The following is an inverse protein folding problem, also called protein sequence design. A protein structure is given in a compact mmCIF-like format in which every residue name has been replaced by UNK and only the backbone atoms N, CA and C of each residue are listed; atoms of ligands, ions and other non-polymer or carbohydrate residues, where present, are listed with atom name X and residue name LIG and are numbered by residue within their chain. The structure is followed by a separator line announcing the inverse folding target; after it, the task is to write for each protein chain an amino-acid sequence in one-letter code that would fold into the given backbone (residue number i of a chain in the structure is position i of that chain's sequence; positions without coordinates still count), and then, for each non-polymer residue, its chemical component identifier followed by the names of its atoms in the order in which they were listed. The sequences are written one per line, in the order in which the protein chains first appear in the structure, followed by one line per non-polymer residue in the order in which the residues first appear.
data_IF_897339879740
#
_entry.id   IF_897339879740
#
_cell.length_a   1.000
_cell.length_b   1.000
_cell.length_c   1.000
_cell.angle_alpha   90.00
_cell.angle_beta   90.00
_cell.angle_gamma   90.00
#
_symmetry.space_group_name_H-M   'P 1'
#
loop_
_entity.id
_entity.type
_entity.pdbx_description
1 polymer ?
#
# COMPACT_ATOMS: atom_id res chain seq x y z
N UNK A 1 -7.48 1.40 -22.25
CA UNK A 1 -5.84 2.01 -22.70
C UNK A 1 -5.75 2.97 -21.41
N UNK A 2 -6.23 4.29 -21.68
CA UNK A 2 -6.58 5.28 -20.21
C UNK A 2 -6.14 4.73 -18.59
N UNK A 3 -6.49 3.55 -18.62
CA UNK A 3 -6.91 3.32 -17.33
C UNK A 3 -5.56 2.41 -16.83
N UNK A 4 -5.20 1.54 -17.54
CA UNK A 4 -3.94 0.62 -17.28
C UNK A 4 -3.05 0.84 -17.00
N UNK A 5 -2.79 2.09 -16.94
CA UNK A 5 -1.45 2.88 -16.49
C UNK A 5 -1.58 3.17 -15.08
N UNK A 6 -2.62 4.31 -15.39
CA UNK A 6 -3.12 5.20 -14.16
C UNK A 6 -2.96 4.26 -12.89
N UNK A 7 -3.54 2.63 -12.95
CA UNK A 7 -3.35 2.08 -12.04
C UNK A 7 -2.24 1.36 -11.80
N UNK A 8 -1.59 0.74 -12.56
CA UNK A 8 -0.08 0.67 -12.59
C UNK A 8 0.61 1.39 -11.70
N UNK A 9 0.87 2.62 -12.54
CA UNK A 9 1.14 3.80 -11.58
C UNK A 9 0.67 4.01 -10.10
N UNK A 10 -0.92 3.91 -9.83
CA UNK A 10 -1.23 4.14 -8.96
C UNK A 10 -1.38 3.59 -7.79
N UNK A 11 -1.10 1.93 -7.81
CA UNK A 11 -0.84 0.88 -7.05
C UNK A 11 0.87 0.89 -6.73
N UNK A 12 1.83 1.89 -7.66
CA UNK A 12 3.23 2.44 -7.50
C UNK A 12 3.02 3.79 -6.67
N UNK A 13 1.96 4.29 -7.17
CA UNK A 13 1.70 5.55 -6.06
C UNK A 13 0.93 5.22 -5.11
N UNK A 14 0.30 4.81 -4.66
CA UNK A 14 -0.28 4.38 -3.26
C UNK A 14 1.14 3.71 -2.49
N UNK A 15 1.61 3.10 -2.99
CA UNK A 15 2.95 2.62 -3.21
C UNK A 15 3.91 3.49 -3.03
N UNK A 16 4.34 4.74 -3.65
CA UNK A 16 5.20 5.90 -3.95
C UNK A 16 4.52 6.82 -2.92
N UNK A 17 3.75 7.24 -2.67
CA UNK A 17 3.24 8.45 -1.90
C UNK A 17 3.83 7.87 -0.02
N UNK A 18 4.10 6.77 0.07
CA UNK A 18 4.26 6.56 1.70
C UNK A 18 5.07 5.06 1.18
N UNK A 19 6.95 5.76 0.90
CA UNK A 19 8.02 4.93 0.97
C UNK A 19 8.78 5.91 2.04
N UNK A 20 9.29 5.08 3.34
CA UNK A 20 10.60 5.67 3.90
C UNK A 20 11.51 4.31 4.71
N UNK A 21 13.06 4.94 4.49
CA UNK A 21 13.87 3.53 5.00
C UNK A 21 13.55 2.45 6.30
N UNK A 22 14.03 1.00 5.96
CA UNK A 22 14.23 0.10 6.81
C UNK A 22 12.80 -0.42 7.40
N UNK A 23 12.37 -1.33 6.88
CA UNK A 23 10.94 -1.95 7.33
C UNK A 23 10.73 -2.68 8.35
N UNK A 24 10.74 -2.42 9.69
CA UNK A 24 10.34 -3.46 10.49
C UNK A 24 9.00 -3.78 10.74
N UNK A 25 8.21 -4.70 9.65
CA UNK A 25 6.71 -4.33 9.44
C UNK A 25 6.32 -4.55 10.47
N UNK A 26 5.36 -3.93 11.25
CA UNK A 26 4.20 -3.85 12.62
C UNK A 26 3.78 -5.07 12.77
N UNK A 27 4.28 -5.65 13.92
CA UNK A 27 3.42 -7.02 14.71
C UNK A 27 2.25 -6.76 14.55
N UNK A 28 1.45 -5.70 13.86
CA UNK A 28 0.23 -5.98 13.71
C UNK A 28 -0.62 -6.46 12.05
N UNK A 29 0.15 -6.55 11.15
CA UNK A 29 -0.13 -7.04 10.02
C UNK A 29 -0.06 -8.50 10.08
N UNK A 30 -1.20 -9.03 9.91
CA UNK A 30 -1.36 -10.08 9.82
C UNK A 30 -0.79 -10.89 8.77
N UNK A 31 -0.02 -12.38 8.18
CA UNK A 31 0.10 -12.75 6.95
C UNK A 31 -1.07 -13.80 6.25
N UNK A 32 -1.64 -13.20 6.36
CA UNK A 32 -3.25 -13.69 5.66
C UNK A 32 -3.49 -12.53 5.11
N UNK A 33 -2.74 -11.02 5.14
CA UNK A 33 -3.34 -9.99 3.96
C UNK A 33 -2.89 -10.80 2.40
N UNK A 34 -3.48 -10.17 1.36
CA UNK A 34 -3.10 -10.39 0.10
C UNK A 34 -2.29 -9.47 -0.22
N UNK A 35 -1.99 -8.28 0.25
CA UNK A 35 -1.12 -7.50 0.31
C UNK A 35 -0.54 -6.68 1.55
N UNK A 36 0.38 -5.94 1.63
CA UNK A 36 0.98 -5.03 2.14
C UNK A 36 2.01 -4.01 1.75
N UNK A 37 1.72 -2.76 2.46
CA UNK A 37 2.90 -1.70 1.89
C UNK A 37 3.26 -0.89 3.10
N UNK A 38 4.49 -0.89 3.36
CA UNK A 38 4.94 -0.40 4.26
C UNK A 38 6.47 -0.11 3.73
N UNK A 39 6.56 1.86 4.94
CA UNK A 39 7.03 3.14 4.87
C UNK A 39 7.81 2.98 5.94
N UNK A 40 8.82 2.92 6.71
CA UNK A 40 9.52 3.28 7.77
C UNK A 40 10.24 4.41 7.88
N UNK A 41 10.84 5.01 8.66
CA UNK A 41 11.55 5.94 8.55
C UNK A 41 11.24 7.52 7.62
N UNK A 42 9.75 7.93 8.30
CA UNK A 42 9.12 8.91 7.49
C UNK A 42 9.92 9.97 7.00
N UNK A 43 10.30 10.45 8.22
CA UNK A 43 10.79 12.05 9.22
C UNK A 43 12.36 11.81 8.65
N UNK A 44 12.97 10.83 8.58
CA UNK A 44 14.32 11.17 8.94
C UNK A 44 15.15 11.30 6.91
N UNK A 45 14.03 10.52 6.65
CA UNK A 45 14.39 10.49 4.57
C UNK A 45 13.77 11.64 3.56
N UNK A 46 14.97 12.60 3.05
CA UNK A 46 14.14 13.95 2.83
C UNK A 46 13.22 13.81 1.63
N UNK A 47 13.50 12.63 0.59
CA UNK A 47 12.66 12.63 -0.59
C UNK A 47 11.48 12.40 -0.18
N UNK A 48 11.18 11.28 1.16
CA UNK A 48 9.83 11.10 1.99
C UNK A 48 9.25 12.04 2.27
N UNK A 49 10.16 12.83 3.73
CA UNK A 49 9.79 14.17 4.24
C UNK A 49 8.71 14.81 3.05
N UNK A 50 9.68 15.26 2.16
CA UNK A 50 8.76 15.92 1.24
C UNK A 50 7.64 15.26 0.52
N UNK A 51 7.29 13.86 0.41
CA UNK A 51 5.95 13.15 -0.36
C UNK A 51 4.72 13.52 0.94
N UNK A 52 5.25 13.42 2.04
CA UNK A 52 4.57 13.26 3.40
C UNK A 52 4.16 14.50 3.57
N UNK A 53 5.13 15.56 3.37
CA UNK A 53 4.51 17.08 3.66
C UNK A 53 3.53 17.36 2.59
N UNK A 54 4.17 17.10 0.80
CA UNK A 54 3.59 17.56 0.50
C UNK A 54 1.66 16.87 -0.22
N UNK A 55 1.81 16.13 0.43
CA UNK A 55 0.45 14.90 0.52
C UNK A 55 0.00 15.74 2.00
N UNK A 56 0.03 16.31 2.89
CA UNK A 56 -0.37 16.48 3.82
C UNK A 56 -1.26 17.96 3.81
N UNK A 57 -0.15 19.12 3.37
CA UNK A 57 -0.52 20.09 2.71
C UNK A 57 -1.37 20.11 1.52
N UNK A 58 -1.47 19.18 0.72
CA UNK A 58 -2.60 19.44 -0.71
C UNK A 58 -4.03 19.65 -0.21
N UNK A 59 -4.73 20.41 -1.36
CA UNK A 59 -6.00 21.43 -1.34
C UNK A 59 -7.08 20.54 -0.95
N UNK A 60 -7.20 18.92 -1.00
CA UNK A 60 -7.78 18.29 -0.65
C UNK A 60 -8.04 17.99 1.10
N UNK A 61 -9.31 17.75 1.96
CA UNK A 61 -9.20 17.62 3.21
C UNK A 61 -9.45 16.42 3.42
N UNK A 62 -8.46 15.34 4.68
CA UNK A 62 -8.92 14.47 4.69
C UNK A 62 -8.91 14.43 6.33
N UNK A 63 -9.50 13.46 6.77
CA UNK A 63 -9.16 13.05 8.35
C UNK A 63 -8.02 12.12 8.97
N UNK A 64 -7.32 11.77 7.54
CA UNK A 64 -6.21 11.09 8.07
C UNK A 64 -5.34 12.04 7.63
N UNK A 65 -5.12 13.05 7.40
CA UNK A 65 -3.99 13.78 7.15
C UNK A 65 -4.14 14.59 8.30
N UNK A 66 -5.16 15.22 8.64
CA UNK A 66 -5.15 15.68 10.46
C UNK A 66 -4.77 14.79 10.99
N UNK A 67 -5.33 13.54 11.37
CA UNK A 67 -3.94 13.31 12.00
C UNK A 67 -2.73 12.47 12.30
N UNK A 68 -2.21 12.62 10.63
CA UNK A 68 -0.83 13.17 10.35
C UNK A 68 -0.19 14.05 10.92
N UNK A 69 -0.73 15.57 10.38
CA UNK A 69 -0.45 16.41 11.35
C UNK A 69 -0.07 16.35 12.55
N UNK A 70 -1.24 15.99 13.18
CA UNK A 70 -0.93 15.88 14.95
C UNK A 70 0.14 14.66 15.58
N UNK A 71 0.18 14.12 14.78
CA UNK A 71 1.49 12.71 15.21
C UNK A 71 2.39 12.58 14.35
N UNK A 72 3.46 12.34 15.00
CA UNK A 72 4.58 11.71 14.61
C UNK A 72 4.75 10.34 14.38
N UNK A 73 5.07 10.14 13.21
CA UNK A 73 4.61 8.74 12.76
C UNK A 73 5.57 7.98 12.77
N UNK A 74 6.64 6.70 12.87
CA UNK A 74 7.53 6.46 12.45
C UNK A 74 7.97 5.61 11.67
N UNK A 75 6.37 4.51 11.23
CA UNK A 75 6.11 3.98 10.06
C UNK A 75 4.85 3.81 10.47
N UNK A 76 4.19 3.61 8.49
CA UNK A 76 2.80 2.99 8.54
C UNK A 76 3.08 1.66 7.63
N UNK A 77 1.95 1.00 8.12
CA UNK A 77 1.57 0.24 7.04
C UNK A 77 -0.11 -0.01 6.75
N UNK A 78 -0.17 -0.32 5.64
CA UNK A 78 -1.59 -0.35 4.55
C UNK A 78 -1.50 -1.68 4.53
N UNK A 79 -2.53 -2.97 5.12
CA UNK A 79 -2.55 -4.16 4.92
C UNK A 79 -4.03 -4.44 3.69
N UNK A 80 -4.18 -4.88 2.75
CA UNK A 80 -5.22 -5.35 2.09
C UNK A 80 -5.67 -6.83 2.30
N UNK A 81 -7.10 -7.54 2.10
CA UNK A 81 -7.63 -8.42 2.71
C UNK A 81 -8.52 -9.31 1.59
N UNK A 82 -9.14 -10.18 1.46
CA UNK A 82 -9.92 -10.39 0.56
C UNK A 82 -11.34 -9.79 1.23
N UNK A 83 -12.17 -9.05 -0.11
CA UNK A 83 -13.12 -8.06 0.56
C UNK A 83 -14.29 -9.56 1.20
N UNK A 84 -14.95 -8.35 1.60
CA UNK A 84 -16.08 -9.34 2.86
C UNK A 84 -17.41 -9.64 1.61
N UNK A 85 -17.84 -8.45 0.75
CA UNK A 85 -18.40 -7.68 -0.26
C UNK A 85 -17.64 -7.20 -1.42
N UNK A 86 -18.82 -7.49 -2.75
CA UNK A 86 -18.17 -7.14 -3.58
C UNK A 86 -17.26 -5.12 -4.10
N UNK A 87 -18.15 -4.08 -3.27
CA UNK A 87 -18.11 -3.00 -3.40
C UNK A 87 -16.63 -2.22 -2.54
N UNK A 88 -16.47 -3.28 -1.21
CA UNK A 88 -15.32 -2.39 0.07
C UNK A 88 -14.03 -3.13 0.15
N UNK A 89 -13.16 -2.73 -0.40
CA UNK A 89 -12.04 -3.37 0.42
C UNK A 89 -11.62 -3.70 1.95
N UNK A 90 -11.58 -4.64 2.28
CA UNK A 90 -11.25 -4.89 3.68
C UNK A 90 -9.61 -4.88 4.01
N UNK A 91 -9.36 -3.16 4.68
CA UNK A 91 -8.22 -2.53 4.88
C UNK A 91 -7.58 -2.68 6.29
N UNK A 92 -6.29 -2.62 6.84
CA UNK A 92 -5.39 -2.20 8.15
C UNK A 92 -4.92 -1.16 7.65
N UNK A 93 -4.99 -0.43 8.25
CA UNK A 93 -3.58 0.59 8.79
C UNK A 93 -3.01 0.46 9.63
N UNK A 94 -1.73 0.22 9.62
CA UNK A 94 -0.95 0.52 11.46
C UNK A 94 0.13 1.03 11.50
N UNK A 95 0.09 2.07 11.84
CA UNK A 95 0.83 3.35 12.57
C UNK A 95 1.74 3.13 13.53
N UNK A 96 3.02 3.03 13.96
CA UNK A 96 3.81 3.11 15.00
C UNK A 96 4.52 4.68 14.86
N UNK A 97 3.82 4.80 16.03
CA UNK A 97 4.91 6.35 16.85
C UNK A 97 5.53 6.13 17.72
N UNK A 98 6.52 7.29 17.59
CA UNK A 98 7.83 7.57 18.57
C UNK A 98 7.11 6.90 20.16
N UNK A 99 8.01 6.61 20.79
CA UNK A 99 7.98 6.46 21.93
C UNK A 99 7.73 8.00 22.92
N UNK A 100 6.44 7.70 24.25
CA UNK A 100 5.60 8.71 24.43
C UNK A 100 4.68 9.57 23.35
N UNK A 101 4.60 9.46 22.58
CA UNK A 101 3.85 9.94 21.52
C UNK A 101 2.32 9.96 22.41
N UNK A 102 1.64 10.85 22.50
CA UNK A 102 0.17 11.20 22.84
C UNK A 102 -0.95 11.15 21.04
N UNK A 103 -1.85 10.29 21.67
CA UNK A 103 -2.68 10.11 20.28
C UNK A 103 -3.72 10.72 20.52
N UNK A 104 -4.61 11.57 19.72
CA UNK A 104 -5.84 11.90 19.44
C UNK A 104 -6.76 11.66 19.62
N UNK A 105 -7.76 11.27 20.49
CA UNK A 105 -8.77 10.14 20.02
C UNK A 105 -9.81 10.76 19.25
N UNK A 106 -10.05 12.31 19.38
CA UNK A 106 -11.17 12.88 18.65
C UNK A 106 -10.88 13.20 17.36
N UNK A 107 -9.40 13.22 16.75
CA UNK A 107 -8.88 13.13 15.65
C UNK A 107 -9.18 11.91 15.20
N UNK A 108 -8.83 10.46 15.85
CA UNK A 108 -8.84 9.10 15.33
C UNK A 108 -10.50 8.88 15.13
N UNK A 109 -11.42 9.48 16.22
CA UNK A 109 -12.93 9.68 16.04
C UNK A 109 -13.34 10.08 14.83
N UNK A 110 -12.89 11.45 14.31
CA UNK A 110 -13.24 11.95 13.33
C UNK A 110 -12.53 11.28 11.56
N UNK A 111 -11.27 10.28 11.79
CA UNK A 111 -11.22 9.48 10.54
C UNK A 111 -12.44 8.43 10.47
N UNK A 112 -13.04 7.66 11.27
CA UNK A 112 -13.64 6.75 10.81
C UNK A 112 -15.60 7.41 10.91
N UNK A 113 -15.30 8.19 11.88
CA UNK A 113 -17.40 8.81 11.25
C UNK A 113 -17.30 9.36 10.05
N UNK A 114 -18.41 8.65 9.77
CA UNK A 114 -19.32 8.97 8.60
C UNK A 114 -19.91 10.17 8.29
N UNK A 115 -20.58 10.75 9.47
CA UNK A 115 -20.98 11.95 9.73
C UNK A 115 -21.33 12.26 10.83
N UNK A 116 -20.79 13.61 11.62
CA UNK A 116 -20.88 14.25 12.32
C UNK A 116 -21.71 13.83 13.19
N UNK A 117 -23.24 13.13 12.84
CA UNK A 117 -24.75 12.68 14.16
C UNK A 117 -23.96 11.33 14.19
N UNK A 118 -23.37 10.78 13.57
CA UNK A 118 -22.97 9.24 13.85
C UNK A 118 -22.12 9.30 15.29
N UNK A 119 -22.57 7.78 15.44
CA UNK A 119 -22.07 7.93 17.28
C UNK A 119 -21.01 6.51 17.33
N UNK A 120 -20.04 6.71 18.02
CA UNK A 120 -18.86 6.16 18.18
C UNK A 120 -18.83 5.12 19.33
N UNK A 121 -19.04 3.98 19.15
CA UNK A 121 -19.38 2.76 20.41
C UNK A 121 -17.74 2.34 20.55
N UNK A 122 -17.50 1.62 21.90
CA UNK A 122 -16.19 1.05 22.34
C UNK A 122 -16.72 -0.35 22.86
N UNK A 123 -16.21 -1.26 21.91
CA UNK A 123 -16.02 -2.70 22.71
C UNK A 123 -14.80 -3.22 23.02
N UNK A 124 -14.69 -3.81 23.84
CA UNK A 124 -13.50 -4.46 24.66
C UNK A 124 -12.98 -6.22 23.90
N UNK A 125 -12.21 -6.10 23.70
CA UNK A 125 -11.32 -7.36 22.74
C UNK A 125 -10.16 -7.55 23.17
N UNK A 126 -10.05 -8.94 24.09
CA UNK A 126 -8.80 -9.60 24.63
C UNK A 126 -7.64 -8.74 25.36
N UNK A 127 -8.36 -7.79 25.92
CA UNK A 127 -8.08 -6.50 26.94
C UNK A 127 -7.78 -4.90 26.08
N UNK A 128 -7.95 -5.20 24.96
CA UNK A 128 -7.99 -3.73 23.88
C UNK A 128 -9.01 -3.35 23.72
N UNK A 129 -9.45 -2.27 23.74
CA UNK A 129 -10.45 -0.74 23.23
C UNK A 129 -10.50 -1.00 21.99
N UNK A 130 -11.97 -0.95 21.52
CA UNK A 130 -11.61 -1.07 19.55
C UNK A 130 -13.25 0.20 19.96
N UNK A 131 -12.29 1.36 19.15
CA UNK A 131 -13.50 2.16 19.34
C UNK A 131 -14.36 2.04 17.72
N UNK A 132 -15.24 1.84 17.61
CA UNK A 132 -16.36 1.81 15.91
C UNK A 132 -17.85 2.30 15.68
N UNK A 133 -17.98 2.74 14.62
CA UNK A 133 -18.85 3.19 14.18
C UNK A 133 -19.92 2.37 14.07
N UNK A 134 -21.34 2.42 14.34
CA UNK A 134 -22.25 1.70 14.01
C UNK A 134 -23.18 2.03 12.66
N UNK A 135 -23.21 1.02 12.18
CA UNK A 135 -23.88 1.55 10.87
C UNK A 135 -23.37 1.23 9.24
N UNK A 136 -24.15 1.48 7.98
CA UNK A 136 -23.82 1.28 6.75
C UNK A 136 -22.27 2.61 6.97
N UNK A 137 -21.12 1.75 6.94
CA UNK A 137 -20.55 3.08 6.77
C UNK A 137 -19.60 3.53 5.23
N UNK A 138 -20.22 4.32 4.51
CA UNK A 138 -19.38 4.65 2.95
C UNK A 138 -17.99 4.89 2.99
N UNK A 139 -17.46 5.30 4.03
CA UNK A 139 -15.97 4.97 4.39
C UNK A 139 -15.15 3.92 4.46
N UNK A 140 -13.51 3.98 3.63
CA UNK A 140 -12.41 3.55 4.12
C UNK A 140 -12.29 2.58 5.52
N UNK A 141 -12.49 3.19 6.49
CA UNK A 141 -12.23 2.89 7.81
C UNK A 141 -13.68 3.06 8.57
N UNK A 142 -14.01 2.49 9.36
CA UNK A 142 -14.70 2.57 10.11
C UNK A 142 -14.56 2.09 11.77
N UNK A 143 -13.83 1.37 12.51
CA UNK A 143 -13.16 0.98 13.76
C UNK A 143 -11.13 1.27 13.44
N UNK A 144 -10.97 1.62 15.11
CA UNK A 144 -9.83 1.68 15.39
C UNK A 144 -9.47 1.13 16.95
N UNK A 145 -8.48 0.94 17.28
CA UNK A 145 -7.48 0.63 18.37
C UNK A 145 -6.24 1.44 18.64
N UNK A 146 -5.87 1.54 20.11
CA UNK A 146 -4.48 2.18 20.58
C UNK A 146 -3.83 1.19 21.08
N UNK A 147 -2.82 0.28 20.57
CA UNK A 147 -1.72 -0.41 21.28
C UNK A 147 -0.66 0.19 21.66
N UNK A 148 -0.44 0.42 22.87
CA UNK A 148 0.95 0.88 23.67
C UNK A 148 1.45 2.32 22.40
N UNK A 149 2.30 1.95 21.36
CA UNK A 149 3.09 2.61 20.68
C UNK A 149 2.40 2.69 19.23
N UNK A 150 0.88 2.04 19.18
CA UNK A 150 0.52 1.36 17.68
C UNK A 150 -0.86 2.37 17.80
N UNK A 151 -0.89 2.30 16.47
CA UNK A 151 -2.34 2.76 16.12
C UNK A 151 -3.35 1.44 15.09
N UNK A 152 -4.24 0.79 15.18
CA UNK A 152 -4.43 0.20 14.04
C UNK A 152 -5.70 0.42 13.74
N UNK A 153 -6.08 1.00 12.59
CA UNK A 153 -7.43 1.78 11.99
C UNK A 153 -7.86 0.45 10.50
N UNK A 154 -8.72 0.00 11.09
CA UNK A 154 -9.26 -1.20 10.46
C UNK A 154 -10.41 -0.22 9.52
N UNK A 155 -11.26 -0.98 7.89
CA UNK A 155 -12.49 -1.26 7.58
C UNK A 155 -13.49 -1.16 8.56
N UNK A 156 -13.45 -2.42 9.18
CA UNK A 156 -14.07 -2.58 10.33
C UNK A 156 -13.49 -3.29 11.54
N UNK A 157 -14.52 -3.60 12.70
CA UNK A 157 -14.08 -4.32 13.73
C UNK A 157 -13.18 -5.50 13.51
N UNK A 158 -13.44 -6.36 13.04
CA UNK A 158 -12.88 -7.14 12.32
C UNK A 158 -11.68 -7.75 11.84
N UNK A 159 -11.62 -6.62 11.01
CA UNK A 159 -10.35 -6.14 10.32
C UNK A 159 -9.31 -5.22 11.26
N UNK A 160 -9.55 -5.02 12.42
CA UNK A 160 -8.79 -4.81 13.96
C UNK A 160 -8.64 -5.91 14.45
N UNK A 161 -9.19 -6.91 15.25
CA UNK A 161 -9.23 -7.98 15.27
C UNK A 161 -8.71 -9.05 14.47
N UNK A 162 -9.08 -8.99 13.34
CA UNK A 162 -7.47 -9.55 12.74
C UNK A 162 -5.87 -9.39 12.57
N UNK A 163 -5.89 -7.66 12.82
CA UNK A 163 -4.52 -7.40 13.56
C UNK A 163 -4.08 -7.48 14.60
N UNK A 164 -4.97 -7.64 15.87
CA UNK A 164 -4.73 -8.01 16.97
C UNK A 164 -4.33 -10.01 17.19
N UNK A 165 -4.89 -10.31 16.70
CA UNK A 165 -5.31 -12.14 16.52
C UNK A 165 -3.99 -12.62 15.67
N UNK A 166 -3.93 -12.55 14.55
CA UNK A 166 -3.46 -12.89 13.65
C UNK A 166 -1.71 -13.14 13.87
N UNK A 167 -1.16 -14.21 13.15
CA UNK A 167 0.24 -14.43 13.52
C UNK A 167 1.08 -13.17 12.48
N UNK A 168 1.88 -12.15 13.04
CA UNK A 168 2.59 -11.09 12.08
C UNK A 168 3.12 -11.66 10.76
N UNK A 169 2.97 -10.93 10.04
CA UNK A 169 3.56 -11.16 8.47
C UNK A 169 5.13 -11.59 8.63
N UNK A 170 5.63 -10.66 9.46
CA UNK A 170 7.10 -10.69 9.80
C UNK A 170 7.28 -11.90 10.51
N UNK A 171 6.47 -12.69 10.84
CA UNK A 171 6.71 -14.64 10.56
C UNK A 171 6.73 -15.32 9.50
N UNK A 172 6.25 -14.77 8.39
CA UNK A 172 6.08 -15.44 7.04
C UNK A 172 7.40 -15.50 6.11
N UNK A 173 7.69 -17.03 6.37
CA UNK A 173 8.72 -17.35 5.20
C UNK A 173 9.38 -17.09 4.35
N UNK A 174 7.47 -16.30 3.57
CA UNK A 174 7.51 -16.05 2.41
C UNK A 174 7.62 -14.09 2.22
N UNK A 175 7.23 -13.63 3.24
CA UNK A 175 7.91 -12.31 3.30
C UNK A 175 9.17 -12.10 3.78
N UNK A 176 10.03 -12.78 4.82
CA UNK A 176 11.03 -12.50 4.94
C UNK A 176 12.32 -12.73 3.68
N UNK A 177 11.54 -13.80 2.60
CA UNK A 177 12.06 -13.95 1.32
C UNK A 177 12.38 -12.81 0.66
N UNK A 178 11.08 -12.56 0.72
CA UNK A 178 10.69 -10.57 -0.22
C UNK A 178 11.30 -9.74 0.80
N UNK A 179 11.38 -9.69 2.01
CA UNK A 179 11.94 -8.70 2.56
C UNK A 179 13.52 -8.45 2.16
N UNK A 180 14.90 -9.79 2.30
CA UNK A 180 15.63 -10.26 2.02
C UNK A 180 15.67 -9.87 0.22
N UNK A 181 15.15 -9.61 -0.50
CA UNK A 181 15.53 -8.95 -2.06
C UNK A 181 15.87 -7.55 -1.89
N UNK A 182 15.05 -6.67 -1.06
CA UNK A 182 15.07 -5.32 -0.64
C UNK A 182 16.23 -5.07 0.52
N UNK A 183 16.95 -5.76 0.42
CA UNK A 183 17.98 -6.03 1.71
C UNK A 183 18.93 -4.81 1.29
N UNK A 184 18.88 -3.87 0.47
CA UNK A 184 19.57 -2.14 0.61
C UNK A 184 18.15 -1.43 1.07
N UNK A 185 18.34 -0.54 1.85
CA UNK A 185 17.67 0.42 2.82
C UNK A 185 17.31 1.41 1.25
N UNK A 186 15.64 0.87 1.26
CA UNK A 186 14.87 1.22 0.03
C UNK A 186 13.94 2.01 1.07
N UNK A 187 13.23 3.04 0.47
CA UNK A 187 12.26 3.56 1.20
C UNK A 187 11.23 2.85 1.34
N UNK A 188 10.17 2.33 0.55
CA UNK A 188 9.00 1.52 0.42
C UNK A 188 9.41 0.44 -0.14
N UNK A 189 8.35 -1.02 0.75
CA UNK A 189 8.27 -2.25 0.36
C UNK A 189 6.99 -2.49 0.09
N UNK A 190 6.45 -2.66 -1.07
CA UNK A 190 4.93 -3.53 -1.37
C UNK A 190 5.47 -4.97 -1.47
N UNK A 191 4.76 -5.52 -0.69
CA UNK A 191 4.66 -7.36 -1.20
C UNK A 191 2.95 -8.03 -1.28
N UNK A 192 2.96 -8.38 -2.01
CA UNK A 192 1.59 -9.16 -2.37
C UNK A 192 1.94 -10.45 -2.50
N UNK A 193 1.31 -11.49 -1.36
CA UNK A 193 0.86 -12.60 -1.61
C UNK A 193 0.32 -13.39 -2.43
N UNK A 194 0.49 -14.25 -2.99
CA UNK A 194 -0.05 -15.34 -4.05
C UNK A 194 -0.45 -16.43 -3.65
N UNK A 195 0.16 -17.04 -2.69
CA UNK A 195 -0.26 -18.31 -1.77
C UNK A 195 -1.77 -18.58 -1.72
N UNK A 196 -2.23 -19.56 -2.58
CA UNK A 196 -3.31 -19.93 -2.75
C UNK A 196 -3.92 -18.97 -3.90
N UNK A 197 -3.71 -18.47 -4.61
CA UNK A 197 -4.31 -17.47 -5.70
C UNK A 197 -4.58 -16.35 -5.61
N UNK A 198 -4.53 -15.83 -3.76
CA UNK A 198 -5.42 -14.72 -3.41
C UNK A 198 -4.99 -13.13 -4.36
N UNK A 199 -3.53 -12.72 -4.92
CA UNK A 199 -3.67 -12.14 -5.50
C UNK A 199 -4.03 -11.97 -6.65
N UNK A 200 -4.14 -12.72 -7.32
CA UNK A 200 -5.05 -13.31 -8.58
C UNK A 200 -6.63 -12.75 -8.33
N UNK A 201 -6.92 -13.48 -7.76
CA UNK A 201 -7.89 -13.45 -7.15
C UNK A 201 -8.75 -12.27 -7.00
N UNK A 202 -8.38 -10.95 -6.22
CA UNK A 202 -7.84 -9.55 -5.89
C UNK A 202 -7.66 -8.78 -7.52
N UNK A 203 -6.94 -9.12 -8.11
CA UNK A 203 -7.02 -8.28 -9.61
C UNK A 203 -7.53 -8.81 -10.76
N UNK A 204 -8.69 -9.79 -10.35
CA UNK A 204 -9.61 -10.22 -11.72
C UNK A 204 -10.56 -9.49 -11.94
N UNK A 205 -11.33 -8.85 -10.54
CA UNK A 205 -12.17 -7.82 -10.90
C UNK A 205 -11.83 -6.29 -10.97
N UNK A 206 -10.46 -6.32 -10.75
CA UNK A 206 -10.15 -4.94 -11.20
C UNK A 206 -9.91 -5.25 -12.81
N UNK A 207 -9.31 -5.78 -13.45
CA UNK A 207 -9.37 -6.83 -14.87
C UNK A 207 -10.72 -6.89 -15.60
N UNK A 208 -11.73 -7.12 -14.90
CA UNK A 208 -12.36 -7.31 -15.84
C UNK A 208 -13.41 -5.55 -15.73
N UNK A 209 -12.84 -4.51 -14.64
CA UNK A 209 -14.19 -2.84 -14.85
C UNK A 209 -13.12 -2.84 -15.91
N UNK A 210 -11.64 -3.28 -16.11
CA UNK A 210 -10.81 -1.84 -16.73
C UNK A 210 -10.86 -2.64 -18.06
N UNK A 211 -11.16 -3.75 -18.56
CA UNK A 211 -10.73 -4.56 -20.27
C UNK A 211 -9.52 -5.04 -20.33
N UNK A 212 -8.86 -4.93 -19.32
CA UNK A 212 -7.25 -5.59 -19.77
C UNK A 212 -6.70 -6.30 -18.81
N UNK A 213 -5.92 -7.48 -19.22
CA UNK A 213 -5.20 -8.31 -18.50
C UNK A 213 -4.04 -7.56 -18.13
N UNK A 214 -3.79 -7.57 -16.76
CA UNK A 214 -2.16 -6.61 -16.56
C UNK A 214 -0.89 -7.27 -16.53
N UNK A 215 -1.70 -9.10 -15.77
CA UNK A 215 -0.30 -9.97 -15.86
C UNK A 215 -0.57 -11.17 -16.13
N UNK A 216 -0.39 -11.44 -17.54
CA UNK A 216 -0.68 -12.69 -17.81
C UNK A 216 -0.38 -13.96 -17.17
N UNK A 217 1.01 -13.83 -16.25
CA UNK A 217 1.82 -14.66 -15.88
C UNK A 217 1.35 -14.82 -14.17
N UNK A 218 0.34 -14.21 -13.62
CA UNK A 218 -0.12 -14.27 -12.17
C UNK A 218 -0.41 -15.34 -11.67
N UNK A 219 -0.86 -16.45 -12.35
CA UNK A 219 -1.21 -17.52 -11.95
C UNK A 219 -0.12 -18.67 -11.51
N UNK A 220 1.66 -17.88 -12.21
CA UNK A 220 2.16 -19.10 -11.59
C UNK A 220 3.21 -18.07 -10.28
N UNK A 221 3.26 -16.62 -10.04
CA UNK A 221 3.71 -16.21 -9.61
C UNK A 221 3.10 -16.91 -7.69
N UNK A 222 4.62 -17.06 -7.20
CA UNK A 222 4.52 -17.39 -5.65
C UNK A 222 4.30 -15.71 -5.00
N UNK A 223 4.69 -15.33 -5.11
CA UNK A 223 4.82 -13.17 -4.78
C UNK A 223 5.28 -12.34 -5.88
N UNK A 224 4.40 -11.19 -5.39
CA UNK A 224 5.21 -10.13 -5.91
C UNK A 224 5.46 -9.00 -4.97
N UNK A 225 6.84 -8.11 -5.56
CA UNK A 225 7.57 -7.26 -4.66
C UNK A 225 7.62 -6.29 -5.48
N UNK A 226 7.63 -4.96 -4.24
CA UNK A 226 8.46 -3.91 -5.02
C UNK A 226 9.26 -3.09 -3.96
N UNK A 227 10.26 -2.34 -4.04
CA UNK A 227 10.94 -0.82 -3.17
C UNK A 227 11.22 -0.13 -3.95
N UNK A 228 11.20 1.01 -3.49
CA UNK A 228 11.57 2.21 -3.98
C UNK A 228 12.28 3.33 -3.06
N UNK A 229 12.94 4.43 -3.40
CA UNK A 229 13.86 4.90 -3.35
C UNK A 229 13.61 6.33 -4.05
N UNK A 230 13.19 7.11 -2.91
CA UNK A 230 12.39 9.08 -3.45
C UNK A 230 13.64 9.74 -2.85
N UNK A 231 14.56 9.82 -4.26
CA UNK A 231 15.71 10.39 -3.91
C UNK A 231 15.45 12.26 -3.69
N UNK A 232 14.73 12.44 -4.28
CA UNK A 232 13.82 13.70 -3.86
C UNK A 232 12.58 14.01 -4.61
N UNK A 233 11.74 15.27 -4.56
CA UNK A 233 10.31 15.64 -4.95
C UNK A 233 10.56 15.32 -6.73
N UNK A 234 11.66 14.85 -7.07
CA UNK A 234 11.52 14.99 -8.96
C UNK A 234 12.18 13.49 -9.08
N UNK A 235 12.76 12.90 -8.55
CA UNK A 235 13.37 11.51 -8.94
C UNK A 235 13.10 10.29 -7.89
N UNK A 236 13.07 9.08 -8.75
CA UNK A 236 13.05 7.98 -7.75
C UNK A 236 13.71 6.64 -8.09
N UNK A 237 13.67 5.75 -7.74
CA UNK A 237 14.22 4.82 -8.72
C UNK A 237 13.75 3.30 -7.56
N UNK A 238 13.83 2.36 -7.88
CA UNK A 238 13.03 1.19 -7.42
C UNK A 238 13.27 0.25 -8.43
N UNK A 239 12.90 -1.24 -7.82
CA UNK A 239 12.76 -2.66 -8.20
C UNK A 239 10.90 -2.87 -8.03
N UNK A 240 11.02 -3.77 -9.03
CA UNK A 240 10.04 -4.75 -8.87
C UNK A 240 10.50 -6.38 -9.05
N UNK A 241 10.04 -7.24 -7.94
CA UNK A 241 10.46 -8.31 -8.28
C UNK A 241 9.01 -9.44 -8.35
N UNK A 242 8.93 -10.32 -9.32
CA UNK A 242 8.11 -11.40 -10.02
C UNK A 242 8.68 -12.74 -9.58
N UNK A 243 8.25 -12.72 -8.40
CA UNK A 243 8.60 -14.20 -8.12
C UNK A 243 7.78 -15.94 -8.64
N UNK A 244 8.34 -16.09 -9.27
CA UNK A 244 7.71 -18.02 -10.04
C UNK A 244 7.53 -18.52 -8.88
N UNK A 245 6.68 -19.36 -8.84
CA UNK A 245 6.64 -21.07 -8.10
C UNK A 245 8.28 -21.88 -7.76
N UNK A 246 8.59 -21.75 -9.61
CA UNK A 246 9.79 -22.39 -10.26
C UNK A 246 9.95 -21.91 -11.81
N UNK A 247 11.07 -22.44 -12.29
CA UNK A 247 11.82 -21.60 -13.75
C UNK A 247 10.96 -22.19 -14.82
N UNK A 248 9.42 -23.24 -14.45
CA UNK A 248 9.25 -23.27 -15.98
C UNK A 248 7.73 -22.18 -16.64
N UNK A 249 7.71 -21.29 -15.94
CA UNK A 249 6.97 -19.79 -16.09
C UNK A 249 7.81 -18.93 -16.77
N UNK A 250 9.13 -18.87 -16.88
CA UNK A 250 9.85 -17.88 -16.22
C UNK A 250 10.07 -16.70 -17.27
N UNK A 251 10.09 -17.06 -18.47
CA UNK A 251 9.75 -16.54 -20.05
C UNK A 251 8.50 -15.86 -20.12
N UNK A 252 7.38 -16.08 -19.70
CA UNK A 252 5.94 -15.96 -19.44
C UNK A 252 6.19 -14.77 -18.64
N UNK A 253 6.66 -14.91 -17.20
CA UNK A 253 6.86 -13.77 -16.15
C UNK A 253 8.08 -12.38 -16.63
N UNK A 254 8.51 -13.02 -17.57
CA UNK A 254 9.51 -12.02 -18.06
C UNK A 254 8.65 -10.85 -18.62
N UNK A 255 8.17 -11.93 -19.62
CA UNK A 255 7.15 -11.20 -20.68
C UNK A 255 6.28 -9.74 -20.06
N UNK A 256 6.25 -10.73 -18.94
CA UNK A 256 5.21 -9.41 -18.10
C UNK A 256 5.87 -8.46 -17.60
N UNK A 257 7.10 -8.41 -17.15
CA UNK A 257 7.66 -7.49 -16.56
C UNK A 257 8.55 -6.71 -17.39
N UNK A 258 8.60 -6.94 -18.69
CA UNK A 258 9.16 -6.20 -20.10
C UNK A 258 7.67 -5.15 -20.27
N UNK A 259 6.62 -5.69 -20.50
CA UNK A 259 5.71 -5.19 -20.85
C UNK A 259 4.71 -4.23 -19.97
N UNK A 260 5.02 -4.32 -18.33
CA UNK A 260 4.80 -3.53 -17.28
C UNK A 260 6.05 -2.36 -17.73
N UNK A 261 7.24 -2.19 -17.74
CA UNK A 261 8.39 -1.43 -17.78
C UNK A 261 7.88 -0.44 -19.02
N UNK A 262 7.23 -1.11 -20.51
CA UNK A 262 7.15 -0.52 -21.77
C UNK A 262 5.51 0.40 -21.18
N UNK A 263 4.91 -0.34 -20.46
CA UNK A 263 3.23 0.41 -20.29
C UNK A 263 3.78 1.53 -19.35
N UNK A 264 4.64 1.71 -18.66
CA UNK A 264 4.82 3.05 -17.54
C UNK A 264 5.67 3.63 -18.11
N UNK A 265 7.08 3.44 -19.34
CA UNK A 265 7.09 4.43 -20.16
C UNK A 265 6.78 5.14 -20.99
N UNK A 266 5.59 4.35 -21.91
CA UNK A 266 4.55 5.27 -22.38
C UNK A 266 3.57 6.14 -21.48
N UNK A 267 3.50 5.96 -20.50
CA UNK A 267 3.15 7.63 -20.15
C UNK A 267 3.32 7.98 -19.58
N UNK A 268 4.75 7.88 -18.73
CA UNK A 268 5.50 9.16 -18.43
C UNK A 268 5.92 10.15 -19.20
N UNK A 269 6.50 9.17 -20.66
CA UNK A 269 6.43 10.33 -21.80
C UNK A 269 5.20 11.30 -22.32
N UNK A 270 3.94 10.79 -22.05
CA UNK A 270 2.79 11.64 -22.14
C UNK A 270 2.40 12.81 -21.06
N UNK A 271 3.33 12.21 -20.04
CA UNK A 271 3.43 13.36 -19.03
C UNK A 271 4.64 13.75 -18.54
N UNK A 272 5.47 14.02 -20.11
CA UNK A 272 6.74 14.54 -20.08
C UNK A 272 7.88 13.79 -18.80
N UNK A 273 7.36 12.78 -18.28
CA UNK A 273 8.38 12.53 -17.16
C UNK A 273 9.51 11.39 -17.76
N UNK A 274 11.13 11.17 -17.57
CA UNK A 274 11.71 10.30 -18.04
C UNK A 274 11.62 9.04 -17.06
N UNK A 275 11.88 7.87 -18.16
CA UNK A 275 11.36 6.35 -17.27
C UNK A 275 12.36 5.91 -18.11
N UNK A 276 13.15 5.14 -17.62
CA UNK A 276 14.18 4.03 -17.70
C UNK A 276 13.69 2.63 -17.22
N UNK A 277 13.90 1.73 -17.94
CA UNK A 277 13.77 0.26 -17.01
C UNK A 277 14.82 -0.72 -17.47
N UNK A 278 15.37 -1.70 -17.19
CA UNK A 278 15.91 -3.23 -17.06
C UNK A 278 15.04 -3.95 -16.33
N UNK A 279 15.22 -5.17 -17.65
CA UNK A 279 14.49 -6.63 -16.87
C UNK A 279 15.54 -7.33 -16.67
N UNK A 280 15.52 -8.22 -15.45
CA UNK A 280 16.65 -9.13 -15.12
C UNK A 280 16.11 -10.65 -14.87
N UNK A 281 16.46 -11.49 -15.03
CA UNK A 281 16.30 -12.93 -14.31
C UNK A 281 17.23 -13.69 -13.83
N UNK A 282 16.73 -14.00 -12.46
CA UNK A 282 17.45 -14.36 -11.29
C UNK A 282 16.80 -16.06 -10.98
N UNK A 283 17.43 -17.19 -11.47
CA UNK A 283 16.54 -17.96 -11.07
C UNK A 283 14.92 -17.69 -11.25
N UNK A 284 14.30 -18.56 -10.48
CA UNK A 284 12.74 -17.88 -10.46
C UNK A 284 11.97 -16.99 -10.32
N UNK A 285 13.56 -15.80 -10.21
CA UNK A 285 12.84 -14.23 -10.28
C UNK A 285 13.12 -13.71 -11.41
N UNK A 286 12.19 -13.04 -11.58
CA UNK A 286 12.40 -11.73 -12.87
C UNK A 286 12.33 -10.39 -11.95
N UNK A 287 13.27 -9.43 -12.44
CA UNK A 287 14.04 -7.99 -11.16
C UNK A 287 13.33 -6.78 -12.70
N UNK A 288 12.48 -6.53 -12.89
CA UNK A 288 12.30 -5.17 -13.32
C UNK A 288 13.18 -3.77 -12.42
N UNK A 289 14.31 -3.83 -13.03
CA UNK A 289 14.83 -2.07 -12.61
C UNK A 289 14.20 -1.11 -13.02
N UNK A 290 13.61 0.49 -12.08
CA UNK A 290 13.55 1.18 -12.83
C UNK A 290 13.99 2.38 -11.83
N UNK A 291 14.14 3.61 -13.29
CA UNK A 291 14.67 4.91 -12.41
C UNK A 291 13.54 5.73 -13.39
N UNK A 292 13.29 7.13 -12.50
CA UNK A 292 12.44 7.87 -12.66
C UNK A 292 12.83 9.41 -12.39
N UNK A 293 12.56 10.18 -13.58
CA UNK A 293 12.83 11.53 -13.24
C UNK A 293 12.09 12.83 -13.87
N UNK A 294 11.55 13.69 -13.17
CA UNK A 294 10.39 14.55 -13.21
C UNK A 294 8.98 14.43 -12.71
N UNK A 295 8.87 13.40 -11.64
CA UNK A 295 7.79 12.88 -11.65
C UNK A 295 6.83 13.50 -10.66
N UNK A 296 7.69 14.72 -10.24
CA UNK A 296 7.11 15.63 -9.11
C UNK A 296 5.31 16.30 -9.15
N UNK A 297 5.22 17.06 -10.58
CA UNK A 297 3.79 17.10 -11.01
C UNK A 297 2.60 16.21 -11.07
N UNK A 298 3.54 14.65 -10.96
CA UNK A 298 2.47 13.35 -11.23
C UNK A 298 1.73 13.51 -9.64
N UNK A 299 2.80 13.45 -8.70
CA UNK A 299 2.82 13.62 -7.46
C UNK A 299 1.80 14.49 -6.99
N UNK A 300 1.76 15.69 -6.95
CA UNK A 300 1.02 16.76 -6.61
C UNK A 300 -0.39 16.43 -7.01
N UNK A 301 -0.29 16.00 -8.44
CA UNK A 301 -1.58 16.14 -9.01
C UNK A 301 -2.73 14.16 -8.43
N UNK A 302 -2.02 13.48 -7.80
CA UNK A 302 -2.33 12.62 -7.40
C UNK A 302 -2.86 12.88 -5.56
N UNK A 303 -1.66 13.57 -5.30
CA UNK A 303 -2.43 14.46 -4.01
C UNK A 303 -3.82 14.72 -3.84
N UNK A 304 -4.16 15.47 -5.06
CA UNK A 304 -5.02 16.87 -5.27
C UNK A 304 -6.27 15.85 -5.48
N UNK A 305 -6.35 14.52 -6.58
CA UNK A 305 -7.46 13.55 -6.55
C UNK A 305 -7.68 13.05 -5.75
N UNK A 306 -7.09 12.74 -4.75
CA UNK A 306 -7.43 11.65 -4.06
C UNK A 306 -7.40 10.07 -4.32
N UNK A 307 -6.35 9.27 -3.78
CA UNK A 307 -5.77 8.14 -4.43
C UNK A 307 -6.99 6.74 -4.42
N UNK A 308 -7.67 6.92 -3.49
CA UNK A 308 -8.25 6.02 -3.20
C UNK A 308 -9.65 5.47 -4.05
N UNK A 309 -10.25 6.45 -4.36
CA UNK A 309 -11.30 6.36 -5.06
C UNK A 309 -10.96 5.77 -6.63
N UNK A 310 -9.91 5.58 -7.05
CA UNK A 310 -9.73 4.83 -8.64
C UNK A 310 -9.12 3.36 -8.16
N UNK A 311 -8.97 2.42 -7.03
CA UNK A 311 -8.89 1.50 -6.80
C UNK A 311 -10.12 0.72 -5.88
N UNK A 312 -11.12 1.38 -6.27
CA UNK A 312 -12.47 0.73 -5.69
C UNK A 312 -13.07 -0.23 -7.01
N UNK A 313 -13.15 -1.65 -6.95
CA UNK A 313 -14.16 -2.14 -7.96
C UNK A 313 -15.20 -1.25 -8.09
N UNK A 314 -16.19 -0.68 -7.12
CA UNK A 314 -17.49 -1.09 -7.62
C UNK A 314 -17.66 0.97 -7.60
N UNK A 315 -16.79 1.85 -7.92
CA UNK A 315 -17.05 3.54 -7.59
C UNK A 315 -16.94 4.03 -9.21
N UNK A 316 -17.60 4.57 -9.83
CA UNK A 316 -17.95 5.53 -11.11
C UNK A 316 -17.10 6.78 -10.81
#
# INVERSE_FOLDING_TARGET
MKVIVTICVLLIVFVGVMAAQGTDTPSYIPESCISVVTMANIQSDPGVSWMLDAWINSPRQSPLRELLKATTVKEMSVAVFSPKSESLLNLLCVMKLEKGAKVDKEKLNNIILPDPEATIQSLTYKGSSIAHVQGDVPEDFSAYTILQDMILIGSDVDVVKMGIDGPSINKSAVYQKAKNYFTQAKDGLLFADNSGAKFVEFLQPLEEKWKITLLLSSEYLDWMGSSFDMVDSNRASGIFVFQGADTSHIDEIKDDAEFLGEAFKRKFIAEKINYTSTVEVKGSSVVLNMQISGIEPLWKKLFEQGVLTLIRPGGD
#
